data_IF_726326693000
#
_entry.id   IF_726326693000
#
_cell.length_a   1.000
_cell.length_b   1.000
_cell.length_c   1.000
_cell.angle_alpha   90.00
_cell.angle_beta   90.00
_cell.angle_gamma   90.00
#
_symmetry.space_group_name_H-M   'P 1'
#
loop_
_entity.id
_entity.type
_entity.pdbx_description
1 polymer ?
#
# COMPACT_ATOMS: atom_id res chain seq x y z
N UNK A 1 -39.00 7.72 15.81
CA UNK A 1 -38.29 6.88 15.76
C UNK A 1 -36.85 6.99 15.30
N UNK A 2 -35.50 7.32 15.54
CA UNK A 2 -34.76 7.37 15.41
C UNK A 2 -33.47 6.13 14.67
N UNK A 3 -33.71 6.06 13.24
CA UNK A 3 -32.99 4.73 12.91
C UNK A 3 -32.11 5.33 12.08
N UNK A 4 -31.24 6.24 11.67
CA UNK A 4 -30.25 6.93 10.56
C UNK A 4 -28.76 6.82 11.11
N UNK A 5 -28.57 6.57 12.44
CA UNK A 5 -26.88 6.45 12.93
C UNK A 5 -26.02 5.69 12.55
N UNK A 6 -27.01 4.53 12.57
CA UNK A 6 -26.05 3.27 12.07
C UNK A 6 -25.03 2.91 10.69
N UNK A 7 -25.81 3.72 9.94
CA UNK A 7 -24.76 3.67 8.92
C UNK A 7 -24.18 4.40 8.02
N UNK A 8 -23.92 5.73 9.11
CA UNK A 8 -22.79 6.71 9.36
C UNK A 8 -21.35 6.12 10.35
N UNK A 9 -21.77 5.28 11.48
CA UNK A 9 -20.70 4.91 11.82
C UNK A 9 -19.81 3.90 11.17
N UNK A 10 -20.61 2.86 10.50
CA UNK A 10 -20.10 2.03 9.73
C UNK A 10 -19.60 2.52 8.54
N UNK A 11 -19.84 3.41 8.07
CA UNK A 11 -18.92 3.82 6.67
C UNK A 11 -17.68 4.26 7.43
N UNK A 12 -17.53 5.10 8.35
CA UNK A 12 -16.96 5.53 9.37
C UNK A 12 -15.82 4.25 9.61
N UNK A 13 -16.02 3.08 9.82
CA UNK A 13 -15.07 2.26 10.59
C UNK A 13 -14.64 1.60 9.27
N UNK A 14 -15.09 1.29 8.53
CA UNK A 14 -14.90 0.69 6.70
C UNK A 14 -13.39 1.80 6.51
N UNK A 15 -13.56 2.88 6.19
CA UNK A 15 -12.97 3.98 6.25
C UNK A 15 -11.40 3.96 6.93
N UNK A 16 -11.78 3.82 8.13
CA UNK A 16 -10.50 3.83 9.05
C UNK A 16 -9.90 2.58 9.17
N UNK A 17 -10.70 1.44 8.70
CA UNK A 17 -9.78 -0.08 8.87
C UNK A 17 -9.10 0.16 7.39
N UNK A 18 -9.54 0.30 6.47
CA UNK A 18 -9.02 0.62 4.73
C UNK A 18 -7.57 1.34 4.96
N UNK A 19 -7.83 2.52 5.58
CA UNK A 19 -6.73 3.51 5.79
C UNK A 19 -5.69 2.64 6.68
N UNK A 20 -5.96 1.95 7.58
CA UNK A 20 -4.86 1.16 8.26
C UNK A 20 -4.44 0.33 7.83
N UNK A 21 -4.90 -0.45 7.24
CA UNK A 21 -4.81 -1.62 6.39
C UNK A 21 -3.98 -1.50 5.17
N UNK A 22 -4.01 -0.25 4.53
CA UNK A 22 -3.14 0.21 3.52
C UNK A 22 -1.40 0.96 3.79
N UNK A 23 -1.86 1.53 5.00
CA UNK A 23 -0.55 1.85 5.64
C UNK A 23 0.19 0.81 6.00
N UNK A 24 -0.46 0.38 7.03
CA UNK A 24 0.17 -1.52 7.53
C UNK A 24 1.15 -2.12 5.84
N UNK A 25 0.32 -2.22 5.07
CA UNK A 25 0.81 -3.09 4.01
C UNK A 25 1.52 -2.36 3.34
N UNK A 26 1.84 -0.63 3.31
CA UNK A 26 2.59 -0.34 2.81
C UNK A 26 4.48 -0.28 3.56
N UNK A 27 4.14 -0.23 5.11
CA UNK A 27 4.90 -0.46 5.73
C UNK A 27 5.69 -1.97 5.73
N UNK A 28 4.64 -3.14 5.39
CA UNK A 28 5.31 -4.81 5.22
C UNK A 28 5.94 -4.68 3.72
N UNK A 29 5.72 -3.20 2.51
CA UNK A 29 6.12 -3.77 1.52
C UNK A 29 7.69 -2.99 1.75
N UNK A 30 7.72 -1.79 1.98
CA UNK A 30 8.89 -0.93 2.31
C UNK A 30 9.69 -2.07 3.20
N UNK A 31 9.12 -2.73 4.36
CA UNK A 31 9.83 -3.90 5.15
C UNK A 31 10.60 -5.09 4.14
N UNK A 32 9.84 -5.65 3.36
CA UNK A 32 10.23 -6.24 2.51
C UNK A 32 11.52 -5.95 1.59
N UNK A 33 11.58 -4.83 1.12
CA UNK A 33 12.30 -4.32 -0.04
C UNK A 33 13.52 -3.84 0.82
N UNK A 34 13.25 -3.49 1.81
CA UNK A 34 15.02 -3.37 2.83
C UNK A 34 15.20 -4.62 2.92
N UNK A 35 14.53 -5.64 3.66
CA UNK A 35 15.44 -7.40 3.25
C UNK A 35 15.94 -7.99 2.56
N UNK A 36 15.22 -7.48 1.30
CA UNK A 36 15.82 -7.81 -0.20
C UNK A 36 17.34 -7.16 -0.49
N UNK A 37 17.34 -6.02 0.13
CA UNK A 37 18.87 -5.31 -0.53
C UNK A 37 19.63 -6.29 0.85
N UNK A 38 19.51 -6.07 1.83
CA UNK A 38 20.13 -7.06 3.26
C UNK A 38 20.61 -8.03 2.64
N UNK A 39 19.33 -8.97 2.18
CA UNK A 39 19.34 -10.19 1.40
C UNK A 39 20.67 -10.51 0.28
N UNK A 40 20.63 -9.79 -0.40
CA UNK A 40 21.44 -9.04 -1.82
C UNK A 40 22.82 -9.05 -1.67
N UNK A 41 23.45 -8.05 -0.36
CA UNK A 41 24.92 -8.17 0.51
C UNK A 41 25.17 -9.20 0.90
N UNK A 42 24.14 -10.13 1.64
CA UNK A 42 24.26 -11.20 2.33
C UNK A 42 24.56 -12.51 1.27
N UNK A 43 24.11 -12.20 -0.15
CA UNK A 43 24.51 -13.30 -1.46
C UNK A 43 23.07 -14.45 -0.83
N UNK A 44 22.12 -14.22 -0.47
CA UNK A 44 21.31 -15.12 0.31
C UNK A 44 21.20 -15.86 -1.39
N UNK A 45 20.27 -17.14 -1.50
CA UNK A 45 20.15 -18.00 -2.71
C UNK A 45 19.07 -17.11 -3.54
N UNK A 46 19.12 -17.67 -4.55
CA UNK A 46 18.57 -16.59 -5.40
C UNK A 46 17.02 -17.68 -5.68
N UNK A 47 16.77 -18.67 -5.69
CA UNK A 47 15.56 -18.69 -4.70
C UNK A 47 14.75 -17.98 -3.97
N UNK A 48 15.55 -17.45 -2.72
CA UNK A 48 14.73 -16.96 -1.28
C UNK A 48 14.78 -15.63 -1.66
N UNK A 49 15.60 -14.90 -2.45
CA UNK A 49 15.35 -13.84 -3.59
C UNK A 49 14.43 -13.46 -3.94
N UNK A 50 14.29 -14.25 -5.17
CA UNK A 50 12.93 -14.46 -6.25
C UNK A 50 11.30 -14.67 -4.99
N UNK A 51 11.37 -15.27 -3.91
CA UNK A 51 10.09 -15.54 -3.40
C UNK A 51 10.04 -13.97 -2.47
N UNK A 52 11.16 -13.73 -2.27
CA UNK A 52 11.10 -12.07 -1.30
C UNK A 52 10.52 -11.51 -2.20
N UNK A 53 10.57 -11.40 -3.36
CA UNK A 53 10.66 -10.20 -4.79
C UNK A 53 8.72 -10.60 -5.14
N UNK A 54 9.09 -11.91 -5.20
CA UNK A 54 7.53 -12.40 -5.50
C UNK A 54 6.29 -11.99 -4.30
N UNK A 55 6.35 -12.34 -3.20
CA UNK A 55 5.56 -11.46 -2.32
C UNK A 55 5.77 -9.59 -2.32
N UNK A 56 6.55 -9.10 -2.11
CA UNK A 56 6.89 -8.00 -2.67
C UNK A 56 6.29 -7.63 -3.74
N UNK A 57 6.08 -7.85 -4.91
CA UNK A 57 5.11 -7.89 -6.11
C UNK A 57 3.63 -7.85 -5.85
N UNK A 58 3.31 -9.22 -4.88
CA UNK A 58 1.71 -9.14 -4.70
C UNK A 58 1.39 -7.90 -3.65
N UNK A 59 2.27 -7.83 -2.66
CA UNK A 59 1.32 -6.67 -1.38
C UNK A 59 1.87 -6.04 -2.10
N UNK A 60 2.38 -4.98 -3.07
CA UNK A 60 2.61 -3.70 -3.68
C UNK A 60 1.38 -3.44 -4.06
N UNK A 61 1.12 -4.57 -5.37
CA UNK A 61 -0.69 -4.51 -6.02
C UNK A 61 -1.07 -4.30 -4.95
N UNK A 62 -1.54 -5.15 -4.31
CA UNK A 62 -3.20 -5.25 -3.87
C UNK A 62 -2.88 -4.14 -2.69
N UNK A 63 -1.94 -2.93 -2.33
CA UNK A 63 -2.06 -2.29 -1.53
C UNK A 63 -2.33 -1.10 -2.46
N UNK A 64 -1.89 -1.34 -3.88
CA UNK A 64 -2.45 0.23 -4.73
C UNK A 64 -3.83 -0.61 -5.06
N UNK A 65 -4.31 -1.64 -5.47
CA UNK A 65 -5.72 -1.48 -5.60
C UNK A 65 -6.51 -1.33 -4.14
N UNK A 66 -6.20 -1.21 -3.14
CA UNK A 66 -6.80 -1.00 -1.96
C UNK A 66 -6.83 0.34 -1.54
N UNK A 67 -5.74 1.06 -2.11
CA UNK A 67 -5.59 2.61 -1.94
C UNK A 67 -6.15 3.49 -3.02
N UNK A 68 -6.58 3.26 -4.28
CA UNK A 68 -7.63 3.94 -4.75
C UNK A 68 -8.65 3.96 -4.86
N UNK A 69 -9.95 3.22 -3.92
CA UNK A 69 -11.23 3.10 -3.31
C UNK A 69 -11.05 4.22 -1.92
N UNK A 70 -9.73 4.11 -1.48
CA UNK A 70 -9.55 5.46 -0.11
C UNK A 70 -9.34 6.42 -0.50
N UNK A 71 -8.86 7.12 -1.98
CA UNK A 71 -9.04 8.57 -2.02
C UNK A 71 -10.41 9.27 -1.94
N UNK A 72 -11.44 8.64 -3.00
CA UNK A 72 -12.57 9.16 -2.44
C UNK A 72 -12.88 9.78 -1.02
N UNK A 73 -13.34 9.11 -0.03
CA UNK A 73 -13.57 9.44 1.07
C UNK A 73 -12.65 10.45 1.95
N UNK A 74 -11.48 10.31 1.45
CA UNK A 74 -10.38 11.34 1.81
C UNK A 74 -10.75 12.98 1.25
N UNK A 75 -10.66 12.52 -0.51
CA UNK A 75 -11.04 13.81 -0.99
C UNK A 75 -12.59 14.60 -0.48
N UNK A 76 -13.75 14.03 -0.21
CA UNK A 76 -14.57 14.28 0.47
C UNK A 76 -14.58 15.42 1.68
N UNK A 77 -13.75 14.13 1.97
CA UNK A 77 -13.85 15.06 4.19
C UNK A 77 -12.60 16.35 4.37
N UNK A 78 -11.25 16.03 2.82
CA UNK A 78 -10.62 17.11 2.87
C UNK A 78 -11.83 18.73 2.36
N UNK A 79 -12.53 18.40 1.19
CA UNK A 79 -13.08 19.50 0.72
C UNK A 79 -14.10 19.97 1.54
N UNK A 80 -14.90 19.32 2.49
CA UNK A 80 -15.95 19.18 3.48
C UNK A 80 -15.61 19.69 4.65
N UNK A 81 -14.10 19.59 5.20
CA UNK A 81 -14.19 19.71 6.72
C UNK A 81 -12.77 21.12 6.50
N UNK A 82 -12.22 21.54 5.43
CA UNK A 82 -11.54 22.55 5.38
C UNK A 82 -10.01 22.51 6.56
N UNK A 83 -9.91 21.32 7.10
CA UNK A 83 -9.57 21.59 8.24
C UNK A 83 -7.44 20.79 7.50
N UNK A 84 -6.77 21.46 8.03
CA UNK A 84 -5.27 20.86 7.83
C UNK A 84 -4.71 20.01 8.07
N UNK A 85 -5.33 19.01 9.24
CA UNK A 85 -5.18 17.36 9.44
C UNK A 85 -5.75 16.48 8.51
N UNK A 86 -6.91 16.88 7.70
CA UNK A 86 -7.39 15.93 6.34
C UNK A 86 -6.78 15.95 5.26
N UNK A 87 -5.97 17.36 5.41
CA UNK A 87 -5.00 17.45 4.05
C UNK A 87 -3.77 16.77 4.05
N UNK A 88 -3.42 16.50 5.37
CA UNK A 88 -2.16 15.43 6.07
C UNK A 88 -2.35 14.31 5.19
N UNK A 89 -3.53 14.08 5.90
CA UNK A 89 -4.09 12.31 5.65
C UNK A 89 -3.74 11.73 4.51
N UNK A 90 -4.72 12.81 3.47
CA UNK A 90 -4.68 12.97 1.97
C UNK A 90 -3.48 12.26 1.38
N UNK A 91 -2.27 13.08 1.92
CA UNK A 91 -1.04 13.43 1.29
C UNK A 91 -0.35 12.53 1.70
N UNK A 92 -0.26 11.88 3.11
CA UNK A 92 -0.09 10.26 3.20
C UNK A 92 -0.10 8.89 2.21
N UNK A 93 -1.92 9.19 2.19
CA UNK A 93 -2.25 7.89 1.16
C UNK A 93 -1.29 8.01 -0.08
N UNK A 94 -1.57 9.69 -0.70
CA UNK A 94 -0.92 9.76 -2.32
C UNK A 94 0.45 9.04 -2.22
N UNK A 95 1.10 9.35 -1.22
CA UNK A 95 2.33 8.89 -0.73
C UNK A 95 2.50 7.37 -0.91
N UNK A 96 1.70 6.96 -0.17
CA UNK A 96 1.48 5.49 0.26
C UNK A 96 1.38 4.65 -1.54
N UNK A 97 0.75 5.51 -2.22
CA UNK A 97 0.34 4.80 -3.61
C UNK A 97 1.26 4.86 -4.43
N UNK A 98 2.02 6.34 -4.34
CA UNK A 98 3.11 6.18 -5.46
C UNK A 98 4.62 5.19 -4.82
N UNK A 99 4.87 5.23 -3.61
CA UNK A 99 5.81 4.88 -3.21
C UNK A 99 5.64 2.87 -3.67
N UNK A 100 4.13 2.24 -3.32
CA UNK A 100 4.34 0.96 -3.70
C UNK A 100 3.92 1.18 -5.00
N UNK A 101 3.51 1.50 -6.05
CA UNK A 101 3.44 1.67 -7.36
C UNK A 101 4.91 1.48 -7.62
N UNK A 102 6.04 2.21 -7.61
CA UNK A 102 7.42 2.08 -7.90
C UNK A 102 7.89 0.52 -6.92
N UNK A 103 7.95 0.18 -6.23
CA UNK A 103 8.12 -0.94 -5.64
C UNK A 103 7.51 -2.10 -6.48
N UNK A 104 6.22 -2.02 -7.01
CA UNK A 104 5.33 -2.84 -7.68
C UNK A 104 6.05 -3.20 -9.38
N UNK A 105 6.50 -1.89 -10.09
CA UNK A 105 6.97 -1.58 -11.02
C UNK A 105 8.38 -2.38 -11.14
N UNK A 106 8.88 -2.01 -10.11
CA UNK A 106 10.59 -2.39 -9.29
C UNK A 106 10.13 -4.45 -9.34
N UNK A 107 9.25 -4.54 -8.81
CA UNK A 107 9.62 -5.87 -7.90
C UNK A 107 9.00 -7.24 -9.61
N UNK A 108 7.94 -6.26 -10.59
CA UNK A 108 8.06 -7.29 -12.22
C UNK A 108 9.33 -6.80 -12.95
N UNK A 109 9.92 -6.08 -12.59
CA UNK A 109 11.18 -6.03 -13.90
C UNK A 109 11.98 -6.84 -13.38
N UNK A 110 12.21 -7.03 -11.64
CA UNK A 110 13.24 -7.92 -11.26
C UNK A 110 12.75 -9.44 -11.65
N UNK A 111 11.25 -9.61 -11.05
CA UNK A 111 10.77 -11.03 -11.88
C UNK A 111 11.22 -11.23 -12.98
N UNK A 112 10.59 -10.15 -14.33
CA UNK A 112 10.73 -10.39 -15.60
C UNK A 112 11.93 -10.91 -15.83
N UNK A 113 13.30 -10.18 -15.41
CA UNK A 113 14.87 -10.08 -15.36
C UNK A 113 14.93 -11.62 -15.14
N UNK A 114 14.79 -12.17 -13.86
CA UNK A 114 14.93 -13.19 -13.40
C UNK A 114 14.34 -14.80 -14.28
N UNK A 115 13.39 -14.59 -14.58
CA UNK A 115 12.47 -15.74 -15.50
C UNK A 115 13.12 -15.24 -17.30
N UNK A 116 13.84 -14.08 -17.57
CA UNK A 116 14.31 -13.78 -18.85
C UNK A 116 15.96 -14.49 -19.03
N UNK A 117 16.39 -14.39 -17.83
CA UNK A 117 17.65 -14.88 -17.45
C UNK A 117 17.87 -16.56 -17.35
N UNK A 118 16.85 -17.34 -17.37
CA UNK A 118 16.43 -18.59 -17.01
C UNK A 118 16.53 -19.58 -18.28
#
# INVERSE_FOLDING_TARGET
MKTRKSGKYRKTLTVRFLYRTVLSLTFFSIGLAVFFFFGSIQQFLDSTQVLIVTVMSFSSLTTVLAAIPLIVPELVLAITNRRQKFFQILVVSLLCILITSILAVLSRTILLLSAGLS
#
